data_IF_555864818951
#
_entry.id   IF_555864818951
#
_cell.length_a   1.000
_cell.length_b   1.000
_cell.length_c   1.000
_cell.angle_alpha   90.00
_cell.angle_beta   90.00
_cell.angle_gamma   90.00
#
_symmetry.space_group_name_H-M   'P 1'
#
loop_
_entity.id
_entity.type
_entity.pdbx_description
1 polymer ?
#
# COMPACT_ATOMS: atom_id res chain seq x y z
N UNK A 1 7.16 23.34 -0.97
CA UNK A 1 7.97 22.50 -0.18
C UNK A 1 8.00 21.17 -1.49
N UNK A 2 9.02 21.05 -1.57
CA UNK A 2 9.37 19.06 -2.08
C UNK A 2 9.33 18.83 -1.09
N UNK A 3 8.39 17.09 -1.76
CA UNK A 3 8.48 16.32 -0.79
C UNK A 3 9.87 15.35 -0.70
N UNK A 4 10.09 14.98 0.08
CA UNK A 4 12.03 13.78 -0.11
C UNK A 4 11.16 12.78 -0.26
N UNK A 5 11.46 11.83 -1.31
CA UNK A 5 11.76 10.44 -1.63
C UNK A 5 12.42 9.49 -1.15
N UNK A 6 12.87 9.28 -0.05
CA UNK A 6 13.71 8.59 0.96
C UNK A 6 13.59 7.28 1.46
N UNK A 7 12.33 6.82 1.45
CA UNK A 7 11.65 5.14 1.80
C UNK A 7 11.93 4.47 0.38
N UNK A 8 12.44 3.38 0.10
CA UNK A 8 12.68 2.27 -0.62
C UNK A 8 11.45 1.24 -0.24
N UNK A 9 10.41 0.59 -1.52
CA UNK A 9 9.78 -0.14 -1.46
C UNK A 9 10.04 -0.85 -2.79
N UNK A 10 9.77 -2.00 -2.37
CA UNK A 10 10.56 -3.47 -3.28
C UNK A 10 9.02 -3.99 -3.69
N UNK A 11 8.50 -4.49 -5.09
CA UNK A 11 7.22 -5.19 -5.38
C UNK A 11 8.00 -6.57 -5.05
N UNK A 12 6.88 -6.98 -3.99
CA UNK A 12 7.24 -8.66 -3.95
C UNK A 12 8.03 -9.80 -4.67
N UNK A 13 6.97 -9.64 -5.82
CA UNK A 13 6.98 -10.94 -7.47
C UNK A 13 7.69 -10.77 -7.54
N UNK A 14 7.94 -9.20 -8.51
CA UNK A 14 8.80 -8.96 -9.62
C UNK A 14 10.42 -8.10 -9.69
N UNK A 15 10.33 -7.85 -7.83
CA UNK A 15 11.43 -7.49 -7.43
C UNK A 15 11.85 -5.55 -7.76
N UNK A 16 10.81 -5.09 -9.04
CA UNK A 16 10.75 -3.70 -9.18
C UNK A 16 10.69 -2.96 -8.14
N UNK A 17 11.81 -1.33 -8.00
CA UNK A 17 11.37 -1.20 -6.70
C UNK A 17 11.46 0.59 -7.18
N UNK A 18 10.73 1.57 -5.88
CA UNK A 18 10.36 2.79 -6.08
C UNK A 18 11.06 3.24 -5.10
N UNK A 19 11.60 4.74 -4.75
CA UNK A 19 11.63 5.44 -3.61
C UNK A 19 10.17 5.90 -3.44
N UNK A 20 9.26 6.22 -2.17
CA UNK A 20 8.47 7.02 -1.77
C UNK A 20 8.75 7.87 -0.73
N UNK A 21 8.13 8.83 -0.94
CA UNK A 21 7.99 9.86 0.70
C UNK A 21 8.04 8.77 1.45
N UNK A 22 7.67 9.23 2.86
CA UNK A 22 7.51 8.13 4.35
C UNK A 22 5.96 7.92 4.00
N UNK A 23 5.36 9.08 3.82
CA UNK A 23 4.08 9.34 3.99
C UNK A 23 3.42 8.11 3.48
N UNK A 24 3.87 8.28 1.84
CA UNK A 24 3.75 6.63 0.51
C UNK A 24 4.01 5.38 1.00
N UNK A 25 5.06 5.56 1.93
CA UNK A 25 5.28 4.46 2.01
C UNK A 25 4.66 3.91 3.93
N UNK A 26 4.20 4.51 4.21
CA UNK A 26 3.52 4.36 5.52
C UNK A 26 2.03 3.44 5.07
N UNK A 27 1.65 4.69 4.02
CA UNK A 27 0.16 3.85 3.21
C UNK A 27 0.20 2.66 2.65
N UNK A 28 1.91 2.53 2.21
CA UNK A 28 1.86 1.01 1.09
C UNK A 28 2.06 0.28 2.51
N UNK A 29 2.77 0.18 3.63
CA UNK A 29 2.96 -1.08 4.99
C UNK A 29 1.28 -1.29 5.13
N UNK A 30 0.19 0.51 5.63
CA UNK A 30 -0.65 -0.59 5.74
C UNK A 30 -1.73 -1.21 5.20
N UNK A 31 -1.13 -1.29 3.41
CA UNK A 31 -1.97 -1.77 2.50
C UNK A 31 -1.57 -3.35 2.85
N UNK A 32 -0.25 -3.45 3.05
CA UNK A 32 0.04 -5.37 3.59
C UNK A 32 -0.38 -5.51 4.90
N UNK A 33 -0.46 -4.53 5.79
CA UNK A 33 -0.79 -5.23 6.86
C UNK A 33 -2.16 -5.17 7.22
N UNK A 34 -3.11 -4.40 6.09
CA UNK A 34 -4.51 -4.55 5.90
C UNK A 34 -4.73 -6.01 5.34
N UNK A 35 -4.12 -5.96 4.57
CA UNK A 35 -4.24 -7.78 4.08
C UNK A 35 -3.78 -8.56 4.72
N UNK A 36 -2.75 -8.69 5.61
CA UNK A 36 -2.13 -10.10 6.33
C UNK A 36 -3.31 -9.99 7.78
N UNK A 37 -3.48 -9.03 8.09
CA UNK A 37 -4.84 -9.04 9.02
C UNK A 37 -6.42 -9.41 8.62
N UNK A 38 -6.76 -9.20 7.73
CA UNK A 38 -7.95 -10.13 6.61
C UNK A 38 -7.76 -11.45 6.84
N UNK A 39 -6.62 -11.69 6.34
CA UNK A 39 -5.99 -13.28 6.11
C UNK A 39 -5.88 -14.15 7.12
N UNK A 40 -5.58 -13.45 8.46
CA UNK A 40 -5.33 -13.99 10.03
C UNK A 40 -6.91 -13.96 10.61
N UNK A 41 -7.80 -13.05 10.63
CA UNK A 41 -9.55 -13.04 10.82
C UNK A 41 -9.98 -14.03 10.05
N UNK A 42 -10.58 -14.67 10.34
CA UNK A 42 -11.79 -15.59 9.66
C UNK A 42 -13.50 -14.77 10.05
N UNK A 43 -13.65 -14.08 11.15
CA UNK A 43 -14.99 -13.28 10.82
C UNK A 43 -15.26 -12.39 9.88
N UNK A 44 -16.58 -12.47 9.09
CA UNK A 44 -16.30 -11.55 7.83
C UNK A 44 -16.65 -10.44 7.98
N UNK A 45 -17.12 -9.67 8.85
CA UNK A 45 -16.89 -8.59 9.15
C UNK A 45 -15.93 -7.58 9.46
N UNK A 46 -14.86 -8.25 9.88
CA UNK A 46 -13.64 -8.24 10.44
C UNK A 46 -12.58 -8.11 9.05
N UNK A 47 -12.73 -9.02 8.01
CA UNK A 47 -12.42 -9.14 6.75
C UNK A 47 -12.73 -7.74 5.99
N UNK A 48 -14.07 -7.78 5.86
CA UNK A 48 -14.51 -7.02 5.30
C UNK A 48 -13.97 -4.85 5.43
N UNK A 49 -13.72 -5.12 7.03
CA UNK A 49 -13.50 -4.03 7.20
C UNK A 49 -11.78 -3.57 6.89
N UNK A 50 -11.26 -4.44 7.18
CA UNK A 50 -9.71 -4.49 6.45
C UNK A 50 -9.59 -4.11 5.11
N UNK A 51 -10.34 -4.94 4.05
CA UNK A 51 -10.14 -4.88 2.86
C UNK A 51 -10.72 -3.42 2.22
N UNK A 52 -11.53 -2.82 3.41
CA UNK A 52 -12.18 -1.32 2.52
C UNK A 52 -10.98 -0.42 3.12
N UNK A 53 -10.19 -0.82 4.35
CA UNK A 53 -9.07 0.33 4.93
C UNK A 53 -7.88 0.06 3.75
N UNK A 54 -7.75 -1.08 3.21
CA UNK A 54 -6.78 -1.22 1.90
C UNK A 54 -7.48 -0.72 0.90
N UNK A 55 -8.82 -1.04 0.33
CA UNK A 55 -8.82 -0.27 -0.74
C UNK A 55 -8.73 1.26 -0.99
N UNK A 56 -8.95 1.77 0.28
CA UNK A 56 -9.07 3.15 0.28
C UNK A 56 -7.46 3.43 0.29
N UNK A 57 -6.35 2.92 0.76
CA UNK A 57 -5.32 3.33 0.32
C UNK A 57 -4.90 2.95 -1.02
N UNK A 58 -5.18 2.05 -1.68
CA UNK A 58 -5.21 1.65 -3.02
C UNK A 58 -5.55 3.11 -3.81
N UNK A 59 -6.58 3.41 -3.69
CA UNK A 59 -7.33 4.28 -4.25
C UNK A 59 -6.27 5.75 -3.93
N UNK A 60 -5.85 6.15 -2.91
CA UNK A 60 -4.81 7.24 -2.89
C UNK A 60 -4.19 7.32 -3.66
N UNK A 61 -3.67 6.21 -3.89
CA UNK A 61 -2.26 5.80 -4.42
C UNK A 61 -2.25 5.99 -5.88
N UNK A 62 -3.37 5.91 -6.47
CA UNK A 62 -4.05 5.57 -7.99
C UNK A 62 -4.36 7.29 -8.06
N UNK A 63 -4.24 8.14 -7.23
CA UNK A 63 -4.67 9.69 -7.09
C UNK A 63 -3.90 10.41 -7.17
N UNK A 64 -2.46 9.74 -6.03
CA UNK A 64 -1.37 10.91 -5.72
C UNK A 64 -0.25 10.20 -6.10
N UNK A 65 0.06 9.26 -6.49
CA UNK A 65 1.02 8.71 -6.95
C UNK A 65 0.62 7.42 -8.08
N UNK A 66 0.04 7.51 -9.44
CA UNK A 66 -0.26 6.18 -10.25
C UNK A 66 1.39 5.51 -10.38
N UNK A 67 2.12 5.75 -10.34
CA UNK A 67 4.00 5.47 -11.32
C UNK A 67 4.19 3.88 -9.85
N UNK A 68 4.20 4.48 -8.85
CA UNK A 68 4.09 3.73 -7.23
C UNK A 68 2.81 2.34 -7.13
N UNK A 69 1.66 3.18 -7.96
CA UNK A 69 0.83 2.17 -7.87
C UNK A 69 1.26 0.92 -8.74
N UNK A 70 1.50 1.54 -9.80
CA UNK A 70 2.10 0.36 -10.73
C UNK A 70 2.84 -0.40 -10.68
N UNK A 71 4.08 0.24 -9.77
CA UNK A 71 5.37 -0.13 -9.76
C UNK A 71 4.91 -1.79 -8.56
N UNK A 72 4.37 -1.41 -7.63
CA UNK A 72 3.87 -1.70 -6.06
C UNK A 72 3.06 -2.83 -5.95
N UNK A 73 1.87 -2.40 -6.69
CA UNK A 73 0.60 -2.92 -6.30
C UNK A 73 -0.09 -3.31 -7.51
N UNK A 74 0.55 -3.30 -8.79
CA UNK A 74 -0.44 -3.73 -9.91
C UNK A 74 0.01 -5.24 -10.12
#
# INVERSE_FOLDING_TARGET
MELERTEERKNRFNGESIMLTKEEADRHDCIFLAEHMAEVHTDPDTKDKHYKIMRKHLNWFRQHNAEAYMVLLD
#
